data_IF_353565653940
#
_entry.id   IF_353565653940
#
_cell.length_a   1.000
_cell.length_b   1.000
_cell.length_c   1.000
_cell.angle_alpha   90.00
_cell.angle_beta   90.00
_cell.angle_gamma   90.00
#
_symmetry.space_group_name_H-M   'P 1'
#
loop_
_entity.id
_entity.type
_entity.pdbx_description
1 polymer ?
#
# COMPACT_ATOMS: atom_id res chain seq x y z
N UNK A 1 8.65 23.16 3.69
CA UNK A 1 7.57 22.57 4.17
C UNK A 1 7.46 21.35 5.01
N UNK A 2 7.47 22.28 6.90
CA UNK A 2 8.13 21.26 7.69
C UNK A 2 6.55 21.51 8.88
N UNK A 3 5.86 20.25 8.70
CA UNK A 3 4.70 20.02 8.94
C UNK A 3 4.68 19.16 10.69
N UNK A 4 5.56 19.11 11.41
CA UNK A 4 5.73 18.19 12.13
C UNK A 4 4.56 18.57 13.42
N UNK A 5 3.68 17.81 13.35
CA UNK A 5 2.79 18.26 14.61
C UNK A 5 2.91 17.75 16.12
N UNK A 6 3.29 18.85 16.79
CA UNK A 6 4.60 19.14 18.18
C UNK A 6 3.77 17.78 19.03
N UNK A 7 2.56 17.35 19.15
CA UNK A 7 1.85 17.07 20.37
C UNK A 7 1.93 15.66 20.39
N UNK A 8 1.53 14.90 19.36
CA UNK A 8 1.33 13.26 19.05
C UNK A 8 2.10 12.20 19.50
N UNK A 9 2.74 12.22 20.01
CA UNK A 9 3.86 10.97 20.42
C UNK A 9 2.61 10.03 21.38
N UNK A 10 2.71 10.40 22.12
CA UNK A 10 2.11 9.54 23.24
C UNK A 10 0.37 9.16 23.25
N UNK A 11 -0.42 10.00 22.44
CA UNK A 11 -1.57 10.01 22.17
C UNK A 11 -1.48 9.20 20.51
N UNK A 12 -0.98 9.05 19.90
CA UNK A 12 -1.12 8.55 18.85
C UNK A 12 -0.15 6.99 18.81
N UNK A 13 0.58 6.96 19.71
CA UNK A 13 0.93 5.27 20.17
C UNK A 13 -0.44 4.79 20.84
N UNK A 14 -1.45 5.82 21.93
CA UNK A 14 -2.19 5.46 22.98
C UNK A 14 -3.43 4.85 21.84
N UNK A 15 -4.08 5.41 20.65
CA UNK A 15 -4.46 4.97 19.32
C UNK A 15 -4.30 4.11 18.82
N UNK A 16 -3.48 3.70 18.64
CA UNK A 16 -2.03 2.65 17.37
C UNK A 16 -3.19 0.93 18.57
N UNK A 17 -2.01 1.14 20.03
CA UNK A 17 -2.71 0.14 20.70
C UNK A 17 -4.20 0.23 21.24
N UNK A 18 -5.22 1.00 20.69
CA UNK A 18 -6.64 1.06 21.25
C UNK A 18 -7.21 0.50 20.04
N UNK A 19 -6.67 0.39 18.81
CA UNK A 19 -6.68 0.06 17.73
C UNK A 19 -6.90 -1.45 17.54
N UNK A 20 -5.80 -2.01 18.46
CA UNK A 20 -5.74 -3.70 18.60
C UNK A 20 -4.60 -3.93 18.19
N UNK A 21 -3.42 -3.03 17.84
CA UNK A 21 -2.11 -3.13 16.84
C UNK A 21 -1.12 -3.40 17.65
N UNK A 22 -1.88 -3.32 19.24
CA UNK A 22 -0.16 -3.27 20.48
C UNK A 22 0.17 -4.50 20.59
N UNK A 23 -0.09 -5.48 20.30
CA UNK A 23 0.94 -7.10 20.51
C UNK A 23 1.73 -6.92 19.21
N UNK A 24 1.40 -6.60 18.06
CA UNK A 24 2.21 -7.18 16.79
C UNK A 24 3.37 -5.85 17.34
N UNK A 25 3.19 -4.50 17.92
CA UNK A 25 4.11 -3.66 18.15
C UNK A 25 5.02 -4.08 19.29
N UNK A 26 4.50 -4.65 20.14
CA UNK A 26 5.61 -4.99 21.31
C UNK A 26 6.04 -6.55 20.30
N UNK A 27 6.02 -7.26 19.71
CA UNK A 27 6.36 -8.10 19.07
C UNK A 27 7.55 -7.34 17.97
N UNK A 28 7.42 -6.40 17.36
CA UNK A 28 8.87 -6.02 16.72
C UNK A 28 9.37 -5.47 17.49
N UNK A 29 8.95 -4.30 18.52
CA UNK A 29 9.48 -3.67 19.99
C UNK A 29 11.17 -4.52 19.98
N UNK A 30 10.28 -6.07 20.24
CA UNK A 30 11.22 -6.91 21.33
C UNK A 30 11.92 -7.58 19.91
N UNK A 31 11.60 -7.55 19.03
CA UNK A 31 12.76 -8.38 17.93
C UNK A 31 13.46 -7.39 17.45
N UNK A 32 13.29 -6.24 17.32
CA UNK A 32 14.18 -5.34 15.91
C UNK A 32 15.04 -4.73 17.50
N UNK A 33 14.48 -4.21 18.58
CA UNK A 33 15.05 -3.30 19.07
C UNK A 33 15.64 -3.71 20.88
N UNK A 34 15.17 -4.82 21.04
CA UNK A 34 15.10 -5.91 21.91
C UNK A 34 14.20 -4.73 23.49
N UNK A 35 13.36 -4.06 23.04
CA UNK A 35 12.53 -3.54 24.29
C UNK A 35 11.35 -3.87 24.30
N UNK A 36 11.21 -3.83 25.68
CA UNK A 36 9.53 -4.55 25.81
C UNK A 36 8.34 -2.58 25.88
N UNK A 37 7.72 -3.10 25.50
CA UNK A 37 6.27 -2.33 25.03
C UNK A 37 5.89 -1.70 26.91
N UNK A 38 5.58 -2.76 27.70
CA UNK A 38 5.74 -2.54 28.98
C UNK A 38 6.41 -1.21 29.77
N UNK A 39 7.58 -1.23 29.02
CA UNK A 39 8.84 -0.29 29.64
C UNK A 39 8.08 1.40 29.85
N UNK A 40 7.30 1.41 28.64
CA UNK A 40 6.37 2.75 28.83
C UNK A 40 5.83 3.00 29.99
N UNK A 41 5.24 2.06 30.37
CA UNK A 41 4.63 2.09 31.93
C UNK A 41 5.41 2.26 33.07
N UNK A 42 6.33 1.37 32.66
CA UNK A 42 7.04 1.59 34.17
C UNK A 42 8.36 2.93 34.00
N UNK A 43 8.34 3.81 33.01
CA UNK A 43 8.82 4.94 33.10
C UNK A 43 9.95 4.40 32.34
N UNK A 44 10.74 3.45 31.84
CA UNK A 44 12.02 3.67 30.98
C UNK A 44 12.35 3.30 29.73
N UNK A 45 10.87 3.59 29.19
CA UNK A 45 11.06 4.54 27.64
C UNK A 45 10.25 5.18 28.07
N UNK A 46 10.42 6.37 27.20
CA UNK A 46 9.59 7.63 26.47
C UNK A 46 8.50 7.32 25.77
N UNK A 47 7.26 7.09 25.55
CA UNK A 47 6.04 7.27 24.94
C UNK A 47 6.75 7.63 23.49
N UNK A 48 7.13 9.05 23.73
CA UNK A 48 7.76 9.44 21.62
C UNK A 48 8.71 8.80 21.13
N UNK A 49 9.82 8.05 22.17
CA UNK A 49 10.62 7.38 21.59
C UNK A 49 9.70 5.66 21.09
N UNK A 50 8.52 5.29 21.87
CA UNK A 50 8.13 3.87 21.36
C UNK A 50 7.78 3.88 20.29
N UNK A 51 6.77 5.49 19.98
CA UNK A 51 6.53 6.16 18.66
C UNK A 51 7.19 6.33 17.40
N UNK A 52 8.23 7.06 17.69
CA UNK A 52 9.71 7.28 16.62
C UNK A 52 9.61 6.02 15.75
N UNK A 53 10.47 4.66 17.34
CA UNK A 53 10.25 3.32 16.77
C UNK A 53 9.12 2.62 16.01
N UNK A 54 8.42 2.89 15.84
CA UNK A 54 7.25 2.19 15.71
C UNK A 54 7.31 2.92 14.18
N UNK A 55 7.94 4.15 13.94
CA UNK A 55 7.52 4.56 12.40
C UNK A 55 8.92 4.00 11.47
N UNK A 56 9.78 3.62 12.13
CA UNK A 56 10.96 3.31 11.68
C UNK A 56 11.08 1.87 11.65
N UNK A 57 9.66 1.21 11.49
CA UNK A 57 10.08 -0.17 12.03
C UNK A 57 10.18 -0.80 10.00
N UNK A 58 10.95 -2.00 9.92
CA UNK A 58 10.97 -2.56 8.44
C UNK A 58 9.40 -2.55 8.08
N UNK A 59 9.65 -2.67 6.47
CA UNK A 59 8.07 -3.11 5.73
C UNK A 59 7.84 -4.43 6.21
N UNK A 60 8.80 -5.18 6.39
CA UNK A 60 7.95 -6.87 6.71
C UNK A 60 7.28 -7.13 8.15
N UNK A 61 7.67 -6.17 9.14
CA UNK A 61 7.70 -5.99 10.70
C UNK A 61 5.88 -6.18 10.76
N UNK A 62 5.35 -7.34 11.79
CA UNK A 62 4.21 -7.45 12.34
C UNK A 62 3.05 -6.37 12.31
N UNK A 63 3.63 -4.86 12.92
CA UNK A 63 2.90 -3.94 13.17
C UNK A 63 2.59 -3.60 11.28
N UNK A 64 3.86 -3.59 10.40
CA UNK A 64 3.14 -3.02 9.05
C UNK A 64 2.42 -4.08 8.04
N UNK A 65 2.16 -5.39 8.93
CA UNK A 65 1.13 -6.18 8.28
C UNK A 65 0.38 -6.28 9.16
N UNK A 66 -0.70 -6.00 10.32
CA UNK A 66 -1.26 -5.56 10.93
C UNK A 66 -2.36 -4.50 10.43
N UNK A 67 -1.47 -3.43 9.84
CA UNK A 67 -1.96 -2.14 9.24
C UNK A 67 -2.87 -2.10 8.34
N UNK A 68 -1.72 -3.10 7.40
CA UNK A 68 -2.02 -3.84 5.79
C UNK A 68 -3.37 -4.27 6.06
N UNK A 69 -3.60 -5.36 7.09
CA UNK A 69 -5.36 -5.90 7.07
C UNK A 69 -5.05 -7.07 7.99
N UNK A 70 -3.97 -7.64 8.38
CA UNK A 70 -3.72 -9.18 9.09
C UNK A 70 -2.36 -9.65 8.74
N UNK A 71 -2.06 -10.50 9.41
CA UNK A 71 -1.40 -11.73 9.53
C UNK A 71 -0.50 -12.22 8.30
N UNK A 72 -1.30 -12.32 6.85
CA UNK A 72 -0.97 -12.64 5.86
C UNK A 72 -0.55 -11.52 4.71
N UNK A 73 -0.39 -10.26 5.34
CA UNK A 73 0.49 -9.47 4.71
C UNK A 73 1.92 -9.35 5.24
N UNK A 74 2.48 -10.08 6.35
CA UNK A 74 3.58 -10.21 6.86
C UNK A 74 4.56 -10.92 5.80
N UNK A 75 5.81 -9.87 5.68
CA UNK A 75 6.39 -10.48 4.72
C UNK A 75 6.37 -10.23 3.22
N UNK A 76 5.39 -9.33 3.03
CA UNK A 76 5.26 -9.03 1.82
C UNK A 76 5.71 -7.63 1.44
N UNK A 77 6.39 -7.45 1.27
CA UNK A 77 7.73 -6.19 0.72
C UNK A 77 7.20 -6.24 -0.18
N UNK A 78 7.36 -4.57 -0.77
CA UNK A 78 7.63 -4.06 -2.40
C UNK A 78 8.42 -5.44 -3.04
N UNK A 79 9.46 -5.71 -2.62
CA UNK A 79 10.13 -6.76 -3.61
C UNK A 79 9.58 -8.07 -3.52
N UNK A 80 8.64 -8.40 -2.69
CA UNK A 80 8.16 -9.57 -2.56
C UNK A 80 6.81 -9.32 -3.35
N UNK A 81 6.20 -8.61 -3.79
CA UNK A 81 5.24 -8.39 -5.26
C UNK A 81 5.90 -8.24 -6.09
N UNK A 82 6.90 -7.46 -6.57
CA UNK A 82 7.49 -7.55 -7.72
C UNK A 82 7.96 -8.91 -8.32
N UNK A 83 8.42 -9.47 -7.41
CA UNK A 83 8.60 -11.22 -7.49
C UNK A 83 7.84 -12.24 -8.18
N UNK A 84 6.76 -11.80 -7.38
CA UNK A 84 5.18 -12.73 -7.56
C UNK A 84 4.73 -11.76 -8.94
N UNK A 85 5.00 -10.79 -9.15
CA UNK A 85 4.38 -10.01 -10.52
C UNK A 85 5.62 -11.18 -11.49
N UNK A 86 6.72 -10.94 -11.47
CA UNK A 86 7.90 -11.42 -12.29
C UNK A 86 7.35 -13.05 -12.68
N UNK A 87 7.03 -13.74 -11.69
CA UNK A 87 6.76 -14.60 -11.80
C UNK A 87 5.98 -14.99 -12.50
N UNK A 88 4.78 -14.25 -12.30
CA UNK A 88 3.45 -14.31 -12.79
C UNK A 88 3.85 -13.82 -14.47
N UNK A 89 4.48 -13.23 -14.99
CA UNK A 89 4.74 -12.82 -16.21
C UNK A 89 5.24 -14.12 -16.70
N UNK A 90 6.37 -14.61 -16.32
CA UNK A 90 6.83 -15.35 -17.20
C UNK A 90 6.03 -16.23 -17.23
N UNK A 91 5.14 -17.17 -16.34
CA UNK A 91 4.45 -18.41 -16.38
C UNK A 91 3.58 -18.15 -17.42
N UNK A 92 2.72 -16.51 -17.62
CA UNK A 92 1.97 -16.23 -18.83
C UNK A 92 2.54 -16.15 -20.49
N UNK A 93 3.91 -15.66 -20.17
CA UNK A 93 4.74 -15.75 -21.50
C UNK A 93 5.44 -17.15 -21.85
N UNK A 94 5.34 -18.05 -21.21
CA UNK A 94 5.60 -19.56 -21.42
C UNK A 94 4.26 -20.13 -22.01
N UNK A 95 3.04 -20.01 -21.40
CA UNK A 95 1.79 -20.36 -21.42
C UNK A 95 1.61 -19.66 -23.15
N UNK A 96 1.92 -18.10 -23.60
CA UNK A 96 1.77 -17.78 -25.04
C UNK A 96 2.47 -17.88 -25.76
N UNK A 97 3.81 -18.60 -25.58
CA UNK A 97 4.98 -18.92 -26.24
C UNK A 97 4.22 -20.50 -27.08
N UNK A 98 3.68 -21.74 -25.90
CA UNK A 98 3.18 -22.90 -26.20
C UNK A 98 1.60 -22.71 -27.37
N UNK A 99 1.50 -21.71 -26.96
CA UNK A 99 0.05 -21.42 -27.66
C UNK A 99 0.12 -20.59 -29.24
N UNK A 100 1.22 -19.83 -29.35
CA UNK A 100 1.34 -19.25 -30.84
C UNK A 100 2.54 -20.84 -31.60
N UNK A 101 2.84 -21.35 -30.81
CA UNK A 101 3.39 -22.78 -31.24
C UNK A 101 2.67 -24.30 -31.38
N UNK A 102 1.72 -23.43 -31.53
CA UNK A 102 0.22 -24.49 -31.83
C UNK A 102 -0.07 -25.84 -31.06
N UNK A 103 0.90 -25.63 -29.41
CA UNK A 103 0.98 -26.54 -28.18
C UNK A 103 -0.53 -26.18 -27.68
N UNK A 104 -0.86 -27.11 -26.83
CA UNK A 104 -2.10 -27.38 -26.20
C UNK A 104 -1.26 -27.17 -24.65
N UNK A 105 -1.55 -26.62 -23.99
CA UNK A 105 -1.57 -26.46 -22.15
C UNK A 105 -2.33 -27.49 -21.55
N UNK A 106 -1.54 -28.08 -20.94
CA UNK A 106 -2.41 -29.44 -20.21
C UNK A 106 -3.01 -28.19 -18.70
N UNK A 107 -2.74 -27.07 -18.59
CA UNK A 107 -3.39 -26.23 -17.52
C UNK A 107 -2.94 -24.70 -17.38
N UNK A 108 -3.98 -24.33 -17.40
CA UNK A 108 -3.55 -23.12 -17.67
C UNK A 108 -3.04 -22.28 -16.57
N UNK A 109 -1.79 -21.05 -16.42
CA UNK A 109 -1.16 -20.57 -15.61
C UNK A 109 -1.82 -20.05 -14.24
N UNK A 110 -1.77 -20.74 -13.36
CA UNK A 110 -2.15 -19.53 -12.09
C UNK A 110 -1.46 -18.58 -10.76
N UNK A 111 -2.15 -17.16 -11.32
CA UNK A 111 -1.08 -16.39 -10.64
C UNK A 111 -0.89 -17.41 -9.39
N UNK A 112 0.04 -15.87 -8.54
CA UNK A 112 0.31 -16.38 -7.20
C UNK A 112 -0.88 -15.76 -6.17
N UNK A 113 -0.62 -16.23 -5.41
CA UNK A 113 -2.17 -15.64 -4.09
C UNK A 113 -1.33 -14.50 -3.59
N UNK A 114 -1.55 -13.23 -4.15
CA UNK A 114 -0.80 -11.89 -3.15
C UNK A 114 -2.07 -11.21 -2.35
N UNK A 115 -1.70 -10.96 -0.98
CA UNK A 115 -2.51 -10.30 -0.27
C UNK A 115 -3.06 -9.07 -0.68
N UNK A 116 -4.28 -9.27 -0.97
CA UNK A 116 -4.95 -7.44 -1.54
C UNK A 116 -4.68 -6.98 -0.21
N UNK A 117 -3.56 -5.30 -0.34
CA UNK A 117 -4.20 -4.34 0.22
C UNK A 117 -5.49 -4.08 0.33
N UNK A 118 -6.17 -3.70 1.66
CA UNK A 118 -7.38 -3.41 1.50
C UNK A 118 -7.63 -1.88 1.18
N UNK A 119 -8.12 -1.85 -0.15
CA UNK A 119 -8.32 -0.35 -1.16
C UNK A 119 -9.11 0.31 0.55
N UNK A 120 -8.21 1.64 0.45
CA UNK A 120 -9.41 2.43 1.56
C UNK A 120 -10.65 2.82 1.08
N UNK A 121 -11.53 2.27 1.46
CA UNK A 121 -12.89 2.47 0.51
C UNK A 121 -13.57 3.88 1.01
N UNK A 122 -12.53 4.65 0.87
CA UNK A 122 -12.53 6.11 0.65
C UNK A 122 -12.50 6.30 -0.78
N UNK A 123 -13.26 5.69 -1.54
CA UNK A 123 -13.50 6.36 -2.68
C UNK A 123 -13.79 8.05 -2.26
N UNK A 124 -13.23 8.69 -2.74
CA UNK A 124 -13.48 10.24 -2.72
C UNK A 124 -14.57 10.46 -3.78
N UNK A 125 -15.75 11.03 -3.13
CA UNK A 125 -16.59 11.08 -4.25
C UNK A 125 -16.18 11.81 -5.62
N UNK A 126 -16.42 11.59 -6.35
CA UNK A 126 -16.47 12.11 -7.84
C UNK A 126 -16.69 13.76 -7.57
N UNK A 127 -15.45 14.35 -7.55
CA UNK A 127 -16.05 15.80 -7.15
C UNK A 127 -17.04 16.45 -8.75
N UNK A 128 -18.03 16.74 -8.30
CA UNK A 128 -18.67 16.61 -9.18
C UNK A 128 -18.91 18.53 -9.18
N UNK A 129 -18.41 18.65 -10.60
CA UNK A 129 -17.61 19.90 -10.74
C UNK A 129 -19.41 20.33 -11.41
N UNK A 130 -20.21 19.92 -11.78
CA UNK A 130 -21.90 20.64 -12.37
C UNK A 130 -21.86 21.96 -12.05
N UNK A 131 -21.56 22.34 -10.45
CA UNK A 131 -22.00 23.44 -9.76
C UNK A 131 -20.69 24.54 -9.57
N UNK A 132 -19.64 23.86 -10.04
CA UNK A 132 -18.18 25.17 -9.79
C UNK A 132 -18.52 26.25 -11.28
N UNK A 133 -18.37 27.40 -10.43
CA UNK A 133 -18.30 28.85 -11.39
C UNK A 133 -17.45 28.93 -12.88
N UNK A 134 -16.62 27.83 -12.83
CA UNK A 134 -15.83 27.93 -13.76
C UNK A 134 -16.25 26.22 -14.75
N UNK A 135 -16.54 25.66 -14.51
CA UNK A 135 -17.32 24.80 -14.81
C UNK A 135 -17.87 25.17 -16.33
N UNK A 136 -17.32 25.28 -17.41
CA UNK A 136 -18.16 25.34 -18.67
C UNK A 136 -18.57 24.37 -19.26
N UNK A 137 -19.45 24.11 -19.79
CA UNK A 137 -19.66 23.12 -20.62
C UNK A 137 -19.02 23.15 -22.04
N UNK A 138 -18.64 21.53 -22.14
CA UNK A 138 -18.23 21.73 -23.28
C UNK A 138 -18.54 21.35 -24.56
N UNK A 139 -19.26 22.68 -25.15
CA UNK A 139 -20.06 22.74 -25.88
C UNK A 139 -20.15 21.35 -27.09
N UNK A 140 -20.95 20.76 -27.43
CA UNK A 140 -21.37 19.80 -28.57
C UNK A 140 -20.65 20.90 -29.37
N UNK A 141 -19.93 20.75 -30.19
CA UNK A 141 -19.66 21.83 -31.49
C UNK A 141 -18.62 22.13 -32.31
N UNK A 142 -18.20 20.48 -32.81
CA UNK A 142 -17.19 20.65 -34.19
C UNK A 142 -16.38 19.85 -34.00
N UNK A 143 -16.39 18.78 -35.25
CA UNK A 143 -14.47 18.49 -35.46
C UNK A 143 -13.77 19.01 -36.19
N UNK A 144 -13.02 20.09 -35.29
CA UNK A 144 -11.61 20.56 -35.81
C UNK A 144 -10.54 20.68 -35.37
N UNK A 145 -10.26 19.51 -34.96
CA UNK A 145 -8.78 18.50 -35.24
C UNK A 145 -8.62 19.21 -36.61
N UNK A 146 -7.68 20.25 -36.28
CA UNK A 146 -6.76 20.77 -37.64
C UNK A 146 -6.30 19.54 -38.30
N UNK A 147 -6.32 19.40 -40.03
CA UNK A 147 -6.31 18.40 -40.46
C UNK A 147 -4.68 18.03 -40.50
N UNK A 148 -3.76 17.36 -40.79
CA UNK A 148 -2.24 17.58 -41.30
C UNK A 148 -2.00 17.61 -42.46
N UNK A 149 -2.03 19.08 -42.70
CA UNK A 149 -2.00 19.43 -44.58
C UNK A 149 -0.84 20.23 -44.27
N UNK A 150 0.93 20.68 -43.96
CA UNK A 150 1.91 21.10 -44.56
C UNK A 150 3.03 20.30 -43.70
N UNK A 151 3.07 19.20 -44.00
CA UNK A 151 4.68 18.77 -44.23
C UNK A 151 4.99 17.87 -45.24
N UNK A 152 5.26 18.95 -46.60
CA UNK A 152 6.11 18.60 -48.00
C UNK A 152 6.67 19.84 -48.05
#
# INVERSE_FOLDING_TARGET
>A
MAGGDPGGGSSALGQLIAQGHGAALRADLQRYYGLDLVDVWRGALTPRRAWHLSEHLPPGSALAASLAGGPEHRGWTVQTHLLAALLDAVRFADANNVRVSGGRLKRDPVPVNVPQVKADKHERPRLDLSTHPLAKPIAPGGNSWPAPEAAR
#
